data_IF_845092794484
#
_entry.id   IF_845092794484
#
_cell.length_a   1.000
_cell.length_b   1.000
_cell.length_c   1.000
_cell.angle_alpha   90.00
_cell.angle_beta   90.00
_cell.angle_gamma   90.00
#
_symmetry.space_group_name_H-M   'P 1'
#
loop_
_entity.id
_entity.type
_entity.pdbx_description
1 polymer ?
#
# COMPACT_ATOMS: atom_id res chain seq x y z
N UNK A 1 17.21 -20.84 39.23
CA UNK A 1 17.52 -20.53 38.20
C UNK A 1 16.62 -20.11 37.12
N UNK A 2 16.17 -18.73 37.37
CA UNK A 2 15.13 -17.83 36.23
C UNK A 2 15.74 -18.08 34.85
N UNK A 3 15.29 -19.44 34.07
CA UNK A 3 15.70 -18.89 32.65
C UNK A 3 15.15 -17.86 32.06
N UNK A 4 15.17 -16.85 31.62
CA UNK A 4 14.85 -15.96 30.69
C UNK A 4 14.67 -16.54 29.46
N UNK A 5 13.69 -17.16 28.56
CA UNK A 5 13.73 -16.76 27.48
C UNK A 5 13.78 -15.93 26.83
N UNK A 6 14.57 -15.42 26.14
CA UNK A 6 15.09 -14.53 25.36
C UNK A 6 14.46 -14.65 23.97
N UNK A 7 12.90 -13.82 24.09
CA UNK A 7 11.94 -13.53 22.83
C UNK A 7 12.82 -13.23 21.57
N UNK A 8 13.04 -13.44 20.92
CA UNK A 8 13.85 -12.78 19.41
C UNK A 8 13.37 -11.50 19.12
N UNK A 9 14.24 -10.46 19.05
CA UNK A 9 13.88 -9.26 19.15
C UNK A 9 12.82 -8.91 17.75
N UNK A 10 12.15 -8.14 17.41
CA UNK A 10 11.64 -7.72 16.29
C UNK A 10 12.38 -7.79 15.23
N UNK A 11 13.48 -7.69 15.53
CA UNK A 11 14.76 -6.85 14.01
C UNK A 11 15.01 -8.53 13.62
N UNK A 12 15.60 -9.19 14.25
CA UNK A 12 15.91 -10.74 14.24
C UNK A 12 14.62 -11.85 12.98
N UNK A 13 13.31 -11.10 13.61
CA UNK A 13 12.21 -11.64 13.08
C UNK A 13 11.95 -11.18 11.34
N UNK A 14 12.33 -9.34 11.11
CA UNK A 14 12.63 -9.44 10.12
C UNK A 14 13.52 -9.70 9.12
N UNK A 15 14.84 -10.44 9.29
CA UNK A 15 15.89 -10.24 8.96
C UNK A 15 15.74 -12.29 8.72
N UNK A 16 14.86 -12.91 9.18
CA UNK A 16 14.65 -14.56 8.90
C UNK A 16 13.69 -14.29 8.59
N UNK A 17 12.83 -13.46 7.85
CA UNK A 17 11.73 -13.89 6.99
C UNK A 17 12.14 -12.93 5.43
N UNK A 18 12.84 -12.06 5.42
CA UNK A 18 14.09 -11.50 3.83
C UNK A 18 14.55 -12.87 3.86
N UNK A 19 15.86 -13.77 4.85
CA UNK A 19 16.26 -14.89 4.38
C UNK A 19 15.54 -16.36 4.20
N UNK A 20 14.61 -16.24 4.66
CA UNK A 20 13.09 -17.24 4.17
C UNK A 20 12.02 -17.01 3.70
N UNK A 21 12.15 -16.58 2.05
CA UNK A 21 10.79 -16.47 1.57
C UNK A 21 9.64 -16.79 2.22
N UNK A 22 8.73 -16.27 2.24
CA UNK A 22 6.93 -16.77 2.58
C UNK A 22 6.73 -17.56 1.62
N UNK A 23 7.49 -18.08 0.63
CA UNK A 23 6.73 -19.33 -0.68
C UNK A 23 7.35 -20.21 -0.33
N UNK A 24 8.76 -20.40 0.19
CA UNK A 24 9.76 -21.93 0.62
C UNK A 24 8.25 -22.32 1.89
N UNK A 25 8.59 -21.50 2.83
CA UNK A 25 7.43 -21.34 4.07
C UNK A 25 5.89 -22.22 3.88
N UNK A 26 5.64 -21.40 2.54
CA UNK A 26 4.26 -22.02 2.35
C UNK A 26 4.26 -23.22 1.86
N UNK A 27 4.98 -23.58 0.38
CA UNK A 27 5.17 -25.06 0.32
C UNK A 27 5.55 -25.86 0.89
N UNK A 28 6.47 -25.51 2.39
CA UNK A 28 6.76 -26.45 3.49
C UNK A 28 5.29 -26.55 4.08
N UNK A 29 4.58 -26.12 4.72
CA UNK A 29 3.12 -26.02 5.46
C UNK A 29 2.50 -26.97 4.59
N UNK A 30 2.17 -26.39 2.61
CA UNK A 30 1.60 -27.17 2.27
C UNK A 30 1.83 -28.96 2.06
N UNK A 31 2.80 -29.01 2.00
CA UNK A 31 3.72 -30.77 1.94
C UNK A 31 3.64 -31.30 3.42
N UNK A 32 3.05 -30.50 4.64
CA UNK A 32 2.66 -31.33 5.74
C UNK A 32 1.38 -31.58 5.98
N UNK A 33 0.49 -30.29 5.29
CA UNK A 33 -0.60 -30.65 5.04
C UNK A 33 -1.48 -31.69 4.73
N UNK A 34 -0.60 -32.25 3.71
CA UNK A 34 -0.99 -33.06 2.44
C UNK A 34 -1.89 -32.18 1.02
N UNK A 35 -2.29 -30.99 1.59
CA UNK A 35 -3.03 -29.99 0.65
C UNK A 35 -1.92 -29.65 -1.09
N UNK A 36 -2.45 -29.96 -2.07
CA UNK A 36 -1.32 -29.82 -3.21
C UNK A 36 -1.22 -28.37 -2.90
N UNK A 37 -0.04 -27.78 -3.08
CA UNK A 37 1.24 -27.02 -3.05
C UNK A 37 0.28 -25.87 -4.28
N UNK A 38 -0.06 -24.61 -3.95
CA UNK A 38 -0.41 -23.64 -4.72
C UNK A 38 0.98 -23.07 -6.07
N UNK A 39 1.34 -23.92 -6.92
CA UNK A 39 2.24 -23.75 -7.68
C UNK A 39 2.10 -22.10 -8.82
N UNK A 40 1.06 -21.98 -8.02
CA UNK A 40 0.78 -20.78 -9.35
C UNK A 40 1.43 -19.26 -8.37
N UNK A 41 2.08 -18.21 -8.81
CA UNK A 41 1.98 -17.06 -8.46
C UNK A 41 1.20 -16.44 -7.59
N UNK A 42 1.21 -15.92 -7.05
CA UNK A 42 -0.31 -14.83 -6.48
C UNK A 42 -0.02 -13.69 -6.49
N UNK A 43 -1.34 -13.02 -6.94
CA UNK A 43 -1.79 -11.91 -7.25
C UNK A 43 -3.21 -11.65 -7.18
N UNK A 44 -2.90 -10.14 -6.55
CA UNK A 44 -4.49 -10.18 -6.00
C UNK A 44 -4.95 -8.82 -6.14
N UNK A 45 -6.06 -8.86 -7.08
CA UNK A 45 -6.70 -7.59 -7.41
C UNK A 45 -7.40 -6.38 -6.43
N UNK A 46 -6.88 -5.68 -6.59
CA UNK A 46 -7.24 -4.18 -5.67
C UNK A 46 -8.56 -3.24 -6.09
N UNK A 47 -8.69 -3.68 -6.96
CA UNK A 47 -9.59 -2.66 -8.06
C UNK A 47 -8.89 -1.32 -8.86
N UNK A 48 -7.68 -1.11 -8.71
CA UNK A 48 -7.27 -0.10 -9.19
C UNK A 48 -5.61 -0.78 -9.36
N UNK A 49 -5.54 -2.32 -9.78
CA UNK A 49 -4.18 -2.81 -9.83
C UNK A 49 -4.29 -4.14 -9.21
N UNK A 50 -3.15 -4.72 -9.54
CA UNK A 50 -2.80 -6.02 -8.60
C UNK A 50 -1.69 -5.89 -8.34
N UNK A 51 -1.68 -6.60 -6.59
CA UNK A 51 -0.75 -6.65 -5.61
C UNK A 51 -0.13 -8.11 -5.83
N UNK A 52 1.35 -7.95 -6.64
CA UNK A 52 2.13 -9.42 -6.67
C UNK A 52 2.87 -9.45 -5.45
N UNK A 53 3.05 -11.18 -4.90
CA UNK A 53 3.80 -11.00 -4.16
C UNK A 53 4.92 -11.60 -4.30
N UNK A 54 6.14 -10.95 -4.30
CA UNK A 54 7.43 -11.26 -5.04
C UNK A 54 8.10 -12.81 -4.63
N UNK A 55 7.82 -12.74 -3.05
CA UNK A 55 8.37 -13.89 -2.48
C UNK A 55 7.66 -15.11 -2.71
N UNK A 56 5.95 -15.17 -3.95
CA UNK A 56 5.50 -16.70 -3.93
C UNK A 56 6.09 -16.79 -5.98
N UNK A 57 6.70 -15.88 -6.08
CA UNK A 57 7.20 -16.31 -7.87
C UNK A 57 8.33 -17.34 -7.69
N UNK A 58 8.81 -18.23 -8.45
CA UNK A 58 9.63 -18.53 -8.44
C UNK A 58 10.94 -18.67 -9.13
N UNK A 59 10.93 -17.44 -10.04
CA UNK A 59 12.21 -16.64 -9.93
C UNK A 59 11.74 -15.36 -10.41
N UNK A 60 12.43 -14.47 -10.54
CA UNK A 60 12.92 -12.83 -11.13
C UNK A 60 12.47 -12.70 -12.33
N UNK A 61 12.22 -13.61 -13.26
CA UNK A 61 11.74 -13.34 -14.87
C UNK A 61 10.16 -13.84 -14.97
N UNK A 62 9.48 -14.63 -13.96
CA UNK A 62 8.55 -14.75 -13.95
C UNK A 62 7.92 -13.85 -13.47
N UNK A 63 7.89 -13.32 -12.48
CA UNK A 63 7.26 -12.28 -11.82
C UNK A 63 8.32 -10.51 -12.75
N UNK A 64 9.11 -10.34 -13.33
CA UNK A 64 8.85 -8.98 -14.86
C UNK A 64 8.12 -9.60 -15.32
N UNK A 65 7.66 -11.01 -16.23
CA UNK A 65 7.15 -11.13 -17.11
C UNK A 65 5.42 -10.89 -16.95
N UNK A 66 4.90 -11.05 -15.13
CA UNK A 66 3.54 -10.95 -14.80
C UNK A 66 3.46 -8.87 -14.53
N UNK A 67 4.67 -8.44 -14.09
CA UNK A 67 4.34 -6.96 -14.10
C UNK A 67 4.42 -6.59 -15.07
N UNK A 68 4.69 -7.10 -16.46
CA UNK A 68 4.40 -6.35 -17.57
C UNK A 68 3.43 -6.72 -18.28
N UNK A 69 2.52 -7.68 -17.68
CA UNK A 69 1.26 -7.79 -18.25
C UNK A 69 0.16 -6.88 -17.64
N UNK A 70 0.99 -5.66 -16.84
CA UNK A 70 -0.19 -4.07 -16.52
C UNK A 70 -1.08 -3.86 -17.49
N UNK A 71 -2.68 -4.31 -16.78
CA UNK A 71 -3.48 -3.49 -17.68
C UNK A 71 -3.45 -1.81 -17.87
N UNK A 72 -3.81 -1.07 -19.04
CA UNK A 72 -3.82 0.00 -19.33
C UNK A 72 -4.71 0.63 -17.89
N UNK A 73 -3.83 2.03 -17.53
CA UNK A 73 -4.88 2.34 -16.56
C UNK A 73 -4.87 2.08 -15.16
N UNK A 74 -4.32 1.05 -15.00
CA UNK A 74 -3.78 0.22 -13.80
C UNK A 74 -2.50 0.71 -13.55
N UNK A 75 -2.52 0.11 -12.15
CA UNK A 75 -0.44 0.49 -11.00
C UNK A 75 -0.69 -1.09 -10.80
N UNK A 76 0.05 -1.78 -11.24
CA UNK A 76 0.24 -3.01 -10.42
C UNK A 76 1.47 -3.05 -9.49
N UNK A 77 1.48 -3.49 -8.76
CA UNK A 77 2.55 -3.51 -7.39
C UNK A 77 3.38 -4.76 -6.83
N UNK A 78 4.89 -4.91 -7.30
CA UNK A 78 5.64 -6.24 -6.89
C UNK A 78 6.00 -5.75 -5.41
N UNK A 79 5.39 -6.46 -4.47
CA UNK A 79 6.37 -6.25 -3.17
C UNK A 79 6.93 -7.21 -2.41
N UNK A 80 7.68 -7.33 -1.66
CA UNK A 80 8.58 -8.25 -0.71
C UNK A 80 9.67 -8.84 -1.57
N UNK A 81 9.78 -7.67 -2.42
CA UNK A 81 11.18 -8.41 -3.44
C UNK A 81 12.51 -8.16 -2.58
N UNK A 82 13.12 -9.62 -2.26
CA UNK A 82 14.18 -9.43 -1.70
C UNK A 82 15.59 -8.84 -2.71
N UNK A 83 15.67 -9.65 -3.46
CA UNK A 83 16.69 -9.06 -4.85
C UNK A 83 16.15 -8.70 -6.33
N UNK A 84 15.61 -6.93 -5.83
CA UNK A 84 15.27 -6.25 -6.96
C UNK A 84 16.13 -6.48 -8.11
N UNK A 85 17.24 -5.99 -7.89
CA UNK A 85 18.17 -6.57 -9.10
C UNK A 85 18.32 -7.04 -10.08
N UNK A 86 17.86 -8.53 -9.74
CA UNK A 86 17.38 -9.52 -10.31
C UNK A 86 16.24 -9.89 -11.29
N UNK A 87 15.06 -8.94 -10.70
CA UNK A 87 13.52 -8.67 -11.45
C UNK A 87 13.86 -7.56 -12.29
N UNK A 88 14.91 -6.54 -12.61
CA UNK A 88 15.11 -5.37 -13.16
C UNK A 88 15.61 -5.95 -13.88
N UNK A 89 16.95 -6.87 -14.26
CA UNK A 89 17.79 -7.29 -15.08
C UNK A 89 17.14 -7.32 -16.18
N UNK A 90 15.75 -7.88 -16.00
CA UNK A 90 14.98 -9.10 -16.78
C UNK A 90 13.79 -7.78 -18.25
N UNK A 91 13.86 -6.77 -17.30
CA UNK A 91 13.03 -5.26 -17.87
C UNK A 91 13.08 -4.05 -17.56
N UNK A 92 14.67 -3.85 -17.89
CA UNK A 92 15.46 -2.50 -16.81
C UNK A 92 14.74 -1.36 -17.76
N UNK A 93 14.89 -1.28 -19.38
CA UNK A 93 13.28 -0.40 -19.54
C UNK A 93 11.99 0.23 -19.23
N UNK A 94 11.56 -1.27 -18.96
CA UNK A 94 10.06 -1.03 -18.55
C UNK A 94 9.69 -1.31 -16.91
N UNK A 95 10.70 -1.27 -16.37
CA UNK A 95 10.75 -1.74 -14.72
C UNK A 95 11.21 -0.62 -13.91
N UNK A 96 11.08 -0.47 -13.06
CA UNK A 96 11.68 0.63 -11.65
C UNK A 96 11.20 0.36 -10.57
N UNK A 97 12.44 0.35 -9.51
CA UNK A 97 12.67 0.12 -8.25
C UNK A 97 11.75 1.15 -7.66
N UNK A 98 10.71 1.39 -7.23
CA UNK A 98 9.39 2.16 -6.41
C UNK A 98 10.40 3.03 -5.49
N UNK A 99 10.35 3.96 -5.41
CA UNK A 99 11.13 4.95 -4.13
C UNK A 99 10.28 5.01 -3.13
N UNK A 100 9.58 3.84 -2.44
CA UNK A 100 9.05 3.22 -1.09
C UNK A 100 9.95 3.06 0.19
N UNK A 101 9.41 3.14 0.99
CA UNK A 101 9.79 2.57 2.27
C UNK A 101 8.96 1.47 2.91
N UNK A 102 9.26 0.28 3.10
CA UNK A 102 7.83 -0.58 3.60
C UNK A 102 8.31 -0.73 5.03
N UNK A 103 7.04 -0.19 6.05
CA UNK A 103 7.02 -0.12 7.16
C UNK A 103 6.26 -0.97 7.75
N UNK A 104 6.38 -2.01 8.90
CA UNK A 104 5.57 -2.91 9.89
C UNK A 104 5.83 -2.57 11.32
N UNK A 105 4.03 -2.67 11.76
CA UNK A 105 4.51 -2.65 12.98
C UNK A 105 3.93 -4.11 13.28
N UNK A 106 4.63 -4.65 14.33
CA UNK A 106 4.22 -5.29 15.39
C UNK A 106 3.25 -5.67 16.34
N UNK A 107 1.97 -6.47 16.28
CA UNK A 107 1.04 -6.29 16.79
C UNK A 107 1.23 -6.32 18.93
N UNK A 108 2.58 -6.76 18.95
CA UNK A 108 2.85 -6.85 20.07
C UNK A 108 3.57 -5.22 20.23
N UNK A 109 3.69 -4.93 20.03
CA UNK A 109 4.30 -3.43 20.01
C UNK A 109 3.16 -2.12 19.69
N UNK A 110 2.28 -2.58 19.39
CA UNK A 110 0.89 -1.50 19.38
C UNK A 110 0.57 -0.87 20.94
N UNK A 111 -0.02 0.19 20.84
CA UNK A 111 -0.98 0.86 21.75
C UNK A 111 -1.81 1.73 21.08
N UNK A 112 -2.97 1.00 22.00
CA UNK A 112 -3.81 1.91 21.51
C UNK A 112 -4.41 3.02 22.42
N UNK A 113 -5.26 4.11 20.78
CA UNK A 113 -5.37 5.18 21.52
C UNK A 113 -6.09 5.84 22.98
N UNK A 114 -5.64 6.70 23.62
CA UNK A 114 -5.68 6.79 25.15
C UNK A 114 -7.59 7.42 24.86
N UNK A 115 -7.90 7.97 23.96
CA UNK A 115 -9.20 8.64 23.64
C UNK A 115 -9.83 7.84 22.69
N UNK A 116 -10.58 7.85 22.40
CA UNK A 116 -11.32 7.47 21.10
C UNK A 116 -11.76 9.11 20.09
N UNK A 117 -11.77 8.38 19.01
CA UNK A 117 -11.73 9.59 17.64
C UNK A 117 -13.41 10.20 18.18
N UNK A 118 -13.38 11.77 18.12
CA UNK A 118 -14.77 12.48 17.95
C UNK A 118 -15.20 13.20 16.47
N UNK A 119 -15.97 13.28 16.15
CA UNK A 119 -16.85 14.18 15.30
C UNK A 119 -16.72 13.24 13.68
N UNK A 120 -16.69 12.21 13.62
CA UNK A 120 -16.48 10.64 12.73
C UNK A 120 -16.57 10.03 12.95
N UNK A 121 -17.08 8.66 12.47
CA UNK A 121 -17.60 7.48 12.36
C UNK A 121 -16.97 6.58 11.43
N UNK A 122 -16.00 5.18 11.81
CA UNK A 122 -15.60 4.53 10.94
C UNK A 122 -16.53 3.46 10.46
N UNK A 123 -16.84 3.06 9.57
CA UNK A 123 -17.51 1.42 8.70
C UNK A 123 -17.10 0.99 7.75
N UNK A 124 -17.48 -0.28 7.75
CA UNK A 124 -17.11 -1.27 6.69
C UNK A 124 -17.80 -0.19 5.00
N UNK A 125 -17.54 -0.44 3.76
CA UNK A 125 -17.80 -0.28 2.99
C UNK A 125 -18.91 -1.27 2.28
N UNK A 126 -19.97 -0.85 1.99
CA UNK A 126 -21.27 -1.39 1.48
C UNK A 126 -21.85 -1.51 0.25
N UNK A 127 -22.27 -0.04 0.07
CA UNK A 127 -22.71 0.69 -1.26
C UNK A 127 -22.28 1.22 -2.57
N UNK A 128 -23.00 1.14 -3.39
CA UNK A 128 -22.25 1.98 -4.58
C UNK A 128 -22.23 3.48 -4.25
N UNK A 129 -22.76 3.96 -3.29
CA UNK A 129 -22.18 5.34 -3.14
C UNK A 129 -21.43 5.63 -2.04
N UNK A 130 -20.82 4.34 -1.37
CA UNK A 130 -19.64 4.11 -0.90
C UNK A 130 -18.00 4.01 -1.60
N UNK A 131 -18.64 3.49 -2.62
CA UNK A 131 -17.38 3.08 -3.77
C UNK A 131 -17.17 4.63 -4.41
N UNK A 132 -18.25 5.26 -4.89
CA UNK A 132 -18.28 6.59 -5.62
C UNK A 132 -17.56 7.34 -4.33
N UNK A 133 -17.84 7.59 -3.34
CA UNK A 133 -16.92 8.15 -2.43
C UNK A 133 -15.26 8.13 -1.91
N UNK A 134 -15.28 6.70 -2.23
CA UNK A 134 -13.93 6.35 -1.94
C UNK A 134 -12.95 6.96 -3.26
N UNK A 135 -13.85 6.87 -4.69
CA UNK A 135 -12.99 6.90 -5.90
C UNK A 135 -12.98 8.70 -5.79
N UNK A 136 -13.89 9.71 -4.83
CA UNK A 136 -13.65 10.87 -4.99
C UNK A 136 -12.68 10.97 -4.09
N UNK A 137 -12.61 10.81 -2.82
CA UNK A 137 -11.29 10.57 -1.66
C UNK A 137 -10.00 10.15 -2.53
N UNK A 138 -9.80 9.37 -3.75
CA UNK A 138 -8.73 8.74 -4.52
C UNK A 138 -8.54 10.18 -5.55
N UNK A 139 -9.10 9.93 -6.17
CA UNK A 139 -9.11 11.27 -7.28
C UNK A 139 -8.50 12.71 -6.38
N UNK A 140 -8.77 13.23 -5.12
CA UNK A 140 -8.71 14.18 -4.65
C UNK A 140 -7.13 14.27 -4.04
N UNK A 141 -6.45 12.90 -3.73
CA UNK A 141 -5.43 12.80 -3.52
C UNK A 141 -4.44 12.37 -4.92
N UNK A 142 -4.79 12.37 -6.14
CA UNK A 142 -3.97 11.99 -7.23
C UNK A 142 -3.73 10.25 -7.24
N UNK A 143 -4.51 9.28 -6.86
CA UNK A 143 -4.74 8.18 -6.43
C UNK A 143 -5.34 7.79 -7.78
N UNK A 144 -5.37 5.91 -8.10
CA UNK A 144 -6.35 5.33 -9.17
C UNK A 144 -7.49 5.14 -8.17
N UNK A 145 -8.81 5.49 -9.24
CA UNK A 145 -10.07 5.19 -8.61
C UNK A 145 -9.81 3.43 -8.47
N UNK A 146 -10.79 2.67 -7.57
CA UNK A 146 -11.78 1.60 -7.91
C UNK A 146 -12.25 0.92 -8.78
N UNK A 147 -12.26 0.17 -9.66
CA UNK A 147 -12.92 -0.54 -9.94
C UNK A 147 -13.83 -1.65 -10.23
N UNK A 148 -14.90 -2.01 -9.28
CA UNK A 148 -15.15 -2.99 -8.87
C UNK A 148 -15.48 -4.00 -8.79
N UNK A 149 -15.66 -4.04 -10.40
CA UNK A 149 -15.15 -5.48 -10.90
C UNK A 149 -14.24 -6.53 -10.80
N UNK A 150 -13.24 -5.60 -10.90
CA UNK A 150 -11.86 -6.31 -10.99
C UNK A 150 -11.56 -6.30 -9.26
N UNK A 151 -12.23 -6.52 -8.09
CA UNK A 151 -12.19 -6.91 -7.12
C UNK A 151 -11.93 -8.07 -6.79
N UNK A 152 -10.84 -8.95 -6.26
CA UNK A 152 -10.51 -10.52 -5.80
C UNK A 152 -11.46 -10.38 -4.88
N UNK A 153 -12.37 -11.43 -5.18
CA UNK A 153 -13.34 -11.77 -3.97
C UNK A 153 -12.82 -11.91 -2.67
N UNK A 154 -13.57 -10.81 -1.60
CA UNK A 154 -13.48 -11.53 -0.18
C UNK A 154 -12.86 -13.11 0.25
N UNK A 155 -13.65 -13.96 -0.09
CA UNK A 155 -13.98 -15.21 0.34
C UNK A 155 -12.96 -15.51 -0.20
N UNK A 156 -11.80 -15.19 -0.87
CA UNK A 156 -10.37 -15.51 -1.58
C UNK A 156 -9.31 -14.74 -1.07
N UNK A 157 -9.93 -14.20 0.03
CA UNK A 157 -8.81 -13.51 0.36
C UNK A 157 -8.39 -11.68 -0.01
N UNK A 158 -9.22 -11.30 -0.85
CA UNK A 158 -9.40 -10.09 -1.64
C UNK A 158 -9.84 -9.16 -0.56
N UNK A 159 -9.05 -7.55 -0.76
CA UNK A 159 -9.57 -6.56 -0.07
C UNK A 159 -10.76 -6.25 0.48
N UNK A 160 -10.27 -5.77 1.92
CA UNK A 160 -11.20 -4.67 2.84
C UNK A 160 -11.45 -3.50 2.45
N UNK A 161 -12.58 -2.50 2.60
CA UNK A 161 -12.33 -1.25 2.91
C UNK A 161 -12.93 -0.15 4.06
N UNK A 162 -12.60 0.46 4.21
CA UNK A 162 -13.44 1.02 5.46
C UNK A 162 -13.31 2.87 5.12
N UNK A 163 -14.00 3.16 5.13
CA UNK A 163 -14.81 4.46 5.48
C UNK A 163 -14.80 5.42 6.77
N UNK A 164 -14.09 6.72 6.84
CA UNK A 164 -14.21 7.46 7.91
C UNK A 164 -15.34 8.51 7.26
N UNK A 165 -17.19 8.53 8.36
CA UNK A 165 -17.88 9.38 7.74
C UNK A 165 -17.66 10.85 8.85
N UNK A 166 -17.69 11.74 8.56
CA UNK A 166 -17.76 13.05 9.47
C UNK A 166 -19.52 12.77 9.80
N UNK A 167 -19.61 12.83 11.77
CA UNK A 167 -20.47 12.48 12.25
C UNK A 167 -21.83 13.42 12.37
N UNK A 168 -21.49 14.79 11.68
CA UNK A 168 -22.89 16.10 11.90
C UNK A 168 -23.34 15.90 10.28
N UNK A 169 -22.31 15.55 9.24
CA UNK A 169 -22.79 15.51 8.02
C UNK A 169 -22.53 14.13 7.27
N UNK A 170 -22.45 13.48 7.56
CA UNK A 170 -22.60 11.74 6.77
C UNK A 170 -21.52 12.00 5.73
N UNK A 171 -21.61 12.71 5.80
CA UNK A 171 -20.20 12.44 4.25
C UNK A 171 -18.41 12.01 4.73
N UNK A 172 -18.33 10.93 3.79
CA UNK A 172 -17.40 10.64 3.93
C UNK A 172 -15.82 11.51 3.75
N UNK A 173 -14.83 11.10 4.73
CA UNK A 173 -13.71 12.13 4.77
C UNK A 173 -12.67 11.53 4.85
N UNK A 174 -12.66 10.20 4.73
CA UNK A 174 -11.32 9.33 4.61
C UNK A 174 -11.50 8.03 4.11
N UNK A 175 -10.78 7.15 3.97
CA UNK A 175 -11.14 5.96 3.73
C UNK A 175 -9.49 5.12 3.71
N UNK A 176 -9.41 3.68 3.93
CA UNK A 176 -8.14 2.81 4.27
C UNK A 176 -8.70 1.36 3.63
N UNK A 177 -7.90 0.63 2.51
CA UNK A 177 -7.56 -0.54 2.42
C UNK A 177 -6.81 -1.36 3.27
N UNK A 178 -7.54 -2.57 3.49
CA UNK A 178 -6.91 -3.82 4.37
C UNK A 178 -6.92 -4.67 3.22
N UNK A 179 -5.37 -5.81 3.59
CA UNK A 179 -5.51 -7.07 3.09
C UNK A 179 -4.96 -7.94 4.26
N UNK A 180 -5.34 -9.44 4.54
CA UNK A 180 -5.06 -10.27 5.05
C UNK A 180 -4.56 -11.28 4.36
N UNK A 181 -2.85 -11.26 4.70
CA UNK A 181 -1.80 -12.02 4.09
C UNK A 181 -2.45 -13.77 4.27
N UNK A 182 -2.63 -14.28 5.44
CA UNK A 182 -3.21 -15.86 6.08
C UNK A 182 -3.95 -15.56 4.85
N UNK A 183 -5.37 -15.00 4.32
CA UNK A 183 -6.26 -15.76 3.85
C UNK A 183 -5.71 -14.92 2.76
N UNK A 184 -5.34 -14.36 2.13
CA UNK A 184 -4.81 -14.10 0.71
C UNK A 184 -4.09 -15.08 -0.20
N UNK A 185 -2.94 -15.64 0.86
CA UNK A 185 -1.91 -16.30 0.45
C UNK A 185 -0.74 -17.23 1.38
N UNK A 186 -1.99 -17.93 2.46
CA UNK A 186 -1.37 -18.29 3.19
C UNK A 186 -0.38 -17.91 4.24
N UNK A 187 -0.21 -17.00 4.32
CA UNK A 187 1.07 -15.94 5.02
C UNK A 187 1.65 -17.38 6.54
N UNK A 188 2.24 -17.73 6.89
CA UNK A 188 2.76 -18.46 8.06
C UNK A 188 2.84 -17.87 8.48
N UNK A 189 3.44 -16.11 8.61
CA UNK A 189 3.67 -15.18 9.93
C UNK A 189 2.38 -14.55 9.68
N UNK A 190 1.35 -15.06 9.95
CA UNK A 190 0.46 -14.16 9.93
C UNK A 190 -0.18 -12.25 9.91
N UNK A 191 0.58 -12.09 8.47
CA UNK A 191 0.26 -11.05 8.47
C UNK A 191 -0.68 -10.75 7.56
N UNK A 192 -0.99 -9.05 7.45
CA UNK A 192 -1.51 -7.77 6.76
C UNK A 192 -0.88 -6.95 6.11
N UNK A 193 -2.09 -6.25 5.56
CA UNK A 193 -0.97 -5.16 4.96
C UNK A 193 -1.95 -3.84 4.65
N UNK A 194 -1.64 -2.48 4.41
CA UNK A 194 -2.43 -1.27 4.62
C UNK A 194 -2.10 -0.99 3.39
N UNK A 195 -3.11 -0.71 2.71
CA UNK A 195 -2.92 0.62 1.21
C UNK A 195 -4.27 0.98 1.04
N UNK A 196 -3.59 2.77 0.36
CA UNK A 196 -4.42 3.51 -0.01
C UNK A 196 -5.01 4.15 1.06
N UNK A 197 -4.42 4.70 2.05
CA UNK A 197 -4.91 5.26 3.39
C UNK A 197 -5.14 7.02 2.69
N UNK A 198 -6.35 7.57 2.08
CA UNK A 198 -6.76 8.48 1.60
C UNK A 198 -7.71 9.43 3.03
N UNK A 199 -7.16 10.63 2.67
CA UNK A 199 -7.70 11.75 3.74
C UNK A 199 -8.38 13.00 3.08
N UNK A 200 -9.79 12.94 2.76
CA UNK A 200 -10.57 14.37 2.23
C UNK A 200 -9.08 15.99 2.37
N UNK A 201 -8.50 16.65 1.30
CA UNK A 201 -7.62 17.23 1.64
C UNK A 201 -8.44 18.45 2.54
N UNK A 202 -9.69 19.18 2.05
CA UNK A 202 -10.58 19.64 3.02
C UNK A 202 -11.37 19.21 4.33
N UNK A 203 -10.85 18.25 4.77
CA UNK A 203 -11.29 17.50 5.84
C UNK A 203 -10.81 18.20 7.05
N UNK A 204 -11.70 19.20 7.43
CA UNK A 204 -11.44 19.91 8.86
C UNK A 204 -11.48 19.21 10.23
N UNK A 205 -11.69 17.95 10.30
CA UNK A 205 -11.88 16.64 11.48
C UNK A 205 -10.16 16.27 11.52
N UNK A 206 -9.60 16.43 12.73
CA UNK A 206 -8.47 16.07 12.93
C UNK A 206 -8.16 14.64 12.95
N UNK A 207 -7.04 13.97 12.89
CA UNK A 207 -6.87 12.27 13.56
C UNK A 207 -7.95 11.46 12.67
N UNK A 208 -8.14 11.52 11.46
CA UNK A 208 -8.87 10.81 10.81
C UNK A 208 -8.06 10.04 10.12
N UNK A 209 -6.94 9.99 9.28
CA UNK A 209 -6.16 9.13 9.36
C UNK A 209 -5.36 8.49 10.18
N UNK A 210 -5.40 8.85 11.69
CA UNK A 210 -4.39 8.09 12.13
C UNK A 210 -5.79 6.82 13.35
N UNK A 211 -6.71 7.57 13.00
CA UNK A 211 -7.91 6.71 13.60
C UNK A 211 -8.11 5.38 12.79
N UNK A 212 -7.89 5.93 11.04
CA UNK A 212 -8.10 4.66 10.00
C UNK A 212 -7.15 3.93 10.26
N UNK A 213 -5.83 4.22 10.65
CA UNK A 213 -4.56 3.06 10.58
C UNK A 213 -5.14 2.16 11.87
N UNK A 214 -5.48 2.72 13.16
CA UNK A 214 -5.53 2.30 14.14
C UNK A 214 -6.61 0.60 13.82
N UNK A 215 -7.81 1.28 13.32
CA UNK A 215 -9.39 1.18 13.46
C UNK A 215 -8.66 -0.59 12.79
N UNK A 216 -7.78 -0.24 11.59
CA UNK A 216 -7.04 -1.50 10.96
C UNK A 216 -6.13 -2.51 11.10
N UNK A 217 -5.69 -1.69 12.26
CA UNK A 217 -4.80 -2.63 13.30
C UNK A 217 -5.58 -3.22 14.01
N UNK A 218 -6.54 -2.81 15.01
CA UNK A 218 -7.57 -3.19 15.75
C UNK A 218 -8.48 -4.30 15.49
N UNK A 219 -8.64 -3.93 14.01
CA UNK A 219 -9.51 -5.02 13.24
C UNK A 219 -8.76 -6.56 13.24
N UNK A 220 -7.27 -6.52 12.08
CA UNK A 220 -6.70 -7.59 12.36
C UNK A 220 -6.03 -8.12 13.25
N UNK A 221 -5.81 -7.23 14.41
CA UNK A 221 -5.25 -7.81 15.58
C UNK A 221 -6.66 -8.50 16.37
N UNK A 222 -7.87 -8.63 15.82
CA UNK A 222 -8.89 -9.40 16.50
C UNK A 222 -9.16 -10.49 15.61
N UNK A 223 -8.39 -10.58 14.60
CA UNK A 223 -8.27 -11.80 13.90
C UNK A 223 -6.98 -12.70 14.23
N UNK A 224 -6.34 -12.60 15.00
CA UNK A 224 -5.22 -12.95 15.47
C UNK A 224 -3.75 -13.04 14.79
N UNK A 225 -3.86 -11.97 14.01
CA UNK A 225 -3.02 -11.80 12.77
C UNK A 225 -1.64 -11.18 13.93
N UNK A 226 -0.47 -11.47 12.96
CA UNK A 226 1.00 -10.52 13.99
C UNK A 226 1.59 -9.22 13.97
N UNK A 227 1.29 -8.85 12.37
CA UNK A 227 1.43 -6.94 12.12
C UNK A 227 0.87 -6.76 11.00
N UNK A 228 1.01 -5.72 10.83
CA UNK A 228 0.75 -4.42 9.70
C UNK A 228 1.65 -3.94 8.70
N UNK A 229 2.12 -4.30 7.68
CA UNK A 229 2.69 -3.75 6.92
C UNK A 229 2.14 -2.34 5.85
N UNK A 230 3.11 -1.90 5.26
CA UNK A 230 2.75 -0.80 4.36
C UNK A 230 3.35 -0.38 3.50
N UNK A 231 3.51 0.19 2.58
CA UNK A 231 4.52 1.05 1.70
C UNK A 231 4.30 2.46 1.50
N UNK A 232 5.19 3.28 1.79
CA UNK A 232 5.04 5.01 1.75
C UNK A 232 6.04 5.63 1.03
N UNK A 233 5.81 6.72 0.16
CA UNK A 233 7.13 7.09 -0.33
C UNK A 233 8.15 7.80 0.86
N UNK A 234 9.32 7.46 0.11
CA UNK A 234 10.00 8.06 0.88
C UNK A 234 10.14 9.68 0.99
N UNK A 235 9.83 10.67 0.90
CA UNK A 235 9.79 11.71 1.07
C UNK A 235 8.27 12.10 1.22
N UNK A 236 7.45 11.59 1.83
CA UNK A 236 6.37 11.64 2.42
C UNK A 236 6.36 11.96 3.97
N UNK A 237 6.98 12.98 4.10
CA UNK A 237 7.50 12.69 5.84
C UNK A 237 5.81 13.09 6.80
N UNK A 238 4.91 13.22 6.24
CA UNK A 238 3.90 13.65 7.25
C UNK A 238 3.00 12.27 7.31
N UNK A 239 3.34 11.41 6.71
CA UNK A 239 3.09 10.06 6.23
C UNK A 239 3.53 9.48 7.59
N UNK A 240 5.12 9.62 7.18
CA UNK A 240 6.22 8.19 7.86
C UNK A 240 6.36 9.24 9.40
N UNK A 241 6.10 10.12 9.72
CA UNK A 241 6.02 10.74 11.15
C UNK A 241 4.33 10.19 11.51
N UNK A 242 3.47 10.08 11.29
CA UNK A 242 2.59 9.41 11.76
C UNK A 242 2.79 7.68 11.88
N UNK A 243 2.97 7.41 10.80
CA UNK A 243 3.46 5.49 11.06
C UNK A 243 4.89 5.56 12.37
N UNK A 244 5.76 6.11 12.02
CA UNK A 244 6.49 6.22 13.25
C UNK A 244 5.74 6.54 14.86
N UNK A 245 5.10 7.10 14.78
CA UNK A 245 4.46 7.32 16.10
C UNK A 245 3.26 6.43 16.49
N UNK A 246 2.87 5.73 15.68
CA UNK A 246 2.46 4.29 15.68
C UNK A 246 3.26 2.94 16.30
N UNK A 247 4.43 3.24 16.01
CA UNK A 247 5.31 2.19 16.31
C UNK A 247 5.83 1.26 15.13
N UNK A 248 5.59 1.80 13.73
CA UNK A 248 6.42 1.38 12.79
C UNK A 248 7.60 1.52 12.17
N UNK A 249 8.11 0.23 11.89
CA UNK A 249 9.47 0.23 12.11
C UNK A 249 10.02 -0.37 10.09
N UNK A 250 10.84 0.69 9.59
CA UNK A 250 11.77 0.41 8.22
C UNK A 250 11.69 -1.32 8.17
N UNK A 251 11.36 -1.62 7.01
CA UNK A 251 11.69 -3.27 7.07
C UNK A 251 12.79 -3.01 5.38
N UNK A 252 13.59 -4.17 5.63
CA UNK A 252 14.62 -4.08 4.47
C UNK A 252 13.77 -4.77 3.46
N UNK A 253 12.81 -4.88 2.84
CA UNK A 253 12.70 -4.94 1.44
C UNK A 253 11.60 -4.02 0.54
N UNK A 254 11.67 -4.34 -1.18
CA UNK A 254 11.87 -3.81 -2.23
C UNK A 254 10.49 -3.56 -2.58
N UNK A 255 9.99 -2.70 -3.79
CA UNK A 255 8.95 -2.39 -4.16
C UNK A 255 9.50 -2.13 -5.73
N UNK A 256 8.69 -3.01 -6.86
CA UNK A 256 9.23 -2.88 -8.38
C UNK A 256 7.71 -2.70 -9.02
N UNK A 257 7.41 -1.48 -9.77
CA UNK A 257 6.59 -0.88 -10.55
C UNK A 257 6.90 -0.93 -11.96
N UNK A 258 6.08 -0.74 -12.73
CA UNK A 258 6.04 -1.02 -14.21
C UNK A 258 5.96 0.90 -14.69
N UNK A 259 7.60 0.89 -15.36
CA UNK A 259 7.59 2.44 -15.96
C UNK A 259 6.16 2.22 -17.37
N UNK A 260 5.39 3.65 -16.58
CA UNK A 260 4.17 4.01 -17.31
C UNK A 260 3.95 5.44 -17.15
N UNK A 261 3.11 5.97 -17.56
CA UNK A 261 2.49 7.24 -17.85
C UNK A 261 1.72 7.81 -15.91
N UNK A 262 1.61 6.71 -15.72
CA UNK A 262 0.66 6.59 -13.96
C UNK A 262 1.81 7.05 -13.23
N UNK A 263 3.07 6.29 -13.36
CA UNK A 263 3.89 6.14 -12.47
C UNK A 263 5.20 7.10 -12.75
N UNK A 264 4.91 7.93 -13.56
CA UNK A 264 6.31 8.91 -14.54
C UNK A 264 7.06 9.56 -13.52
N UNK A 265 6.28 10.64 -12.43
CA UNK A 265 6.74 11.24 -11.53
C UNK A 265 7.68 10.68 -10.49
N UNK A 266 7.80 9.41 -10.47
CA UNK A 266 8.00 7.77 -9.57
C UNK A 266 9.68 7.77 -9.46
N UNK A 267 9.52 7.51 -11.09
CA UNK A 267 10.83 7.12 -12.03
C UNK A 267 11.74 8.42 -13.03
N UNK A 268 11.18 9.19 -12.77
CA UNK A 268 11.54 10.65 -13.86
C UNK A 268 12.04 11.99 -12.89
N UNK A 269 11.30 11.72 -11.11
CA UNK A 269 11.45 12.74 -10.71
C UNK A 269 10.60 13.63 -10.78
N UNK A 270 10.48 14.68 -10.10
CA UNK A 270 9.57 15.96 -10.24
C UNK A 270 10.15 16.46 -11.70
N UNK A 271 9.10 16.48 -12.27
CA UNK A 271 8.64 17.38 -13.38
C UNK A 271 8.88 18.63 -13.58
N UNK A 272 9.84 18.94 -14.75
CA UNK A 272 10.03 20.84 -14.36
C UNK A 272 8.57 21.01 -14.11
N UNK A 273 7.59 21.04 -14.21
CA UNK A 273 6.16 22.01 -13.43
C UNK A 273 6.57 21.71 -11.69
N UNK A 274 7.00 20.79 -11.18
CA UNK A 274 7.41 21.23 -9.36
C UNK A 274 8.54 22.19 -9.16
N UNK A 275 9.45 22.53 -10.19
CA UNK A 275 10.14 23.56 -9.73
C UNK A 275 10.26 25.17 -10.16
N UNK A 276 8.45 25.03 -10.61
CA UNK A 276 8.16 26.47 -10.71
C UNK A 276 7.56 26.99 -9.30
N UNK A 277 7.96 28.29 -9.82
CA UNK A 277 7.80 29.43 -8.76
C UNK A 277 6.17 29.28 -8.44
N UNK A 278 5.86 29.50 -7.43
CA UNK A 278 4.37 29.54 -6.66
C UNK A 278 3.46 30.21 -7.22
N UNK A 279 3.96 31.48 -8.04
CA UNK A 279 2.83 32.24 -8.87
C UNK A 279 2.39 31.19 -10.76
N UNK A 280 4.12 30.66 -11.28
CA UNK A 280 3.35 30.14 -12.20
C UNK A 280 2.83 28.74 -12.40
N UNK A 281 2.90 27.91 -10.63
CA UNK A 281 2.06 26.93 -10.48
C UNK A 281 0.89 26.86 -9.95
N UNK A 282 0.29 28.22 -9.69
CA UNK A 282 -0.95 28.58 -9.84
C UNK A 282 -1.33 28.36 -10.80
N UNK A 283 -0.76 29.16 -12.16
CA UNK A 283 -1.11 28.87 -13.53
C UNK A 283 -1.34 27.44 -13.84
N UNK A 284 -0.82 27.02 -13.81
CA UNK A 284 -0.53 25.58 -14.48
C UNK A 284 -1.11 24.61 -13.94
N UNK A 285 -1.51 24.63 -12.06
CA UNK A 285 -3.11 24.05 -11.50
C UNK A 285 -4.14 24.13 -11.95
N UNK A 286 -4.90 25.31 -12.24
CA UNK A 286 -5.48 26.18 -12.87
C UNK A 286 -6.11 25.33 -14.14
N UNK A 287 -4.78 25.17 -15.52
CA UNK A 287 -4.98 24.58 -16.33
C UNK A 287 -5.33 23.56 -16.36
N UNK A 288 -4.78 22.46 -15.35
CA UNK A 288 -4.79 21.63 -15.44
C UNK A 288 -6.28 21.26 -15.24
N UNK A 289 -6.66 21.82 -13.98
CA UNK A 289 -8.05 22.02 -13.89
C UNK A 289 -9.20 22.02 -14.53
N UNK A 290 -8.77 22.87 -15.77
CA UNK A 290 -9.61 22.94 -16.79
C UNK A 290 -9.27 22.18 -17.95
N UNK A 291 -8.63 21.08 -17.35
CA UNK A 291 -8.36 19.67 -18.61
C UNK A 291 -7.71 20.40 -19.69
N UNK A 292 -6.74 21.54 -19.74
CA UNK A 292 -5.82 22.25 -20.47
C UNK A 292 -4.68 21.64 -20.64
N UNK A 293 -3.74 21.24 -21.44
CA UNK A 293 -2.44 20.12 -21.01
C UNK A 293 -1.25 21.33 -21.34
N UNK A 294 -0.83 21.30 -20.33
CA UNK A 294 0.47 22.39 -20.45
C UNK A 294 2.02 21.65 -20.37
N UNK A 295 2.64 22.42 -21.32
CA UNK A 295 3.55 22.15 -21.25
C UNK A 295 5.11 23.16 -20.49
N UNK A 296 5.99 22.76 -19.75
CA UNK A 296 6.68 23.35 -19.10
C UNK A 296 8.44 23.46 -19.60
N UNK A 297 8.61 24.32 -20.49
CA UNK A 297 10.02 24.18 -21.54
C UNK A 297 11.49 24.52 -20.58
N UNK A 298 10.97 25.36 -19.74
CA UNK A 298 12.02 25.68 -18.47
C UNK A 298 11.44 26.37 -17.41
N UNK A 299 11.50 25.74 -16.37
CA UNK A 299 11.45 26.19 -15.12
C UNK A 299 12.00 27.42 -14.02
N UNK A 300 13.33 27.40 -14.47
CA UNK A 300 13.75 28.72 -14.30
C UNK A 300 13.78 29.99 -15.00
N UNK A 301 13.32 29.82 -15.79
CA UNK A 301 13.01 31.25 -17.17
C UNK A 301 12.19 32.07 -16.19
N UNK A 302 13.17 33.00 -15.84
CA UNK A 302 11.78 33.82 -15.25
C UNK A 302 11.09 35.00 -16.49
N UNK A 303 9.49 34.89 -16.44
CA UNK A 303 9.01 35.90 -17.31
C UNK A 303 9.86 37.48 -17.08
#
# INVERSE_FOLDING_TARGET
MKGHLHLPHPHNQRLQRIQAPTYERLQARLAEDHSEPTEKPLSIHCGWGRLLIGQTYPDAEELARDLLQEAPGERDIALYVAAPQQVLAHAPQQLFLDPSDTLRLWFTDYRPARRPPRGFRIRRVHTEEDWAAINRLYLARGMLPVQTERLSPRHQGGPIYWLAEDADTGVAVGTVMGLNHAKAFQDPEGGSSLWCLAVDPQCSRPGVGEALVRHLVEHFMSRELAYLDLSVLHNNQQAKALYRKLGFRELATFTIKRKNGINQSLFLGPGPEEDLNPYARIIVDEAHRRGIEVRVDDAEGGL
#
